data_IF_567661731972
#
_entry.id   IF_567661731972
#
_cell.length_a   1.000
_cell.length_b   1.000
_cell.length_c   1.000
_cell.angle_alpha   90.00
_cell.angle_beta   90.00
_cell.angle_gamma   90.00
#
_symmetry.space_group_name_H-M   'P 1'
#
loop_
_entity.id
_entity.type
_entity.pdbx_description
1 polymer ?
#
# COMPACT_ATOMS: atom_id res chain seq x y z
N UNK A 1 -12.18 30.19 8.29
CA UNK A 1 -12.30 29.77 7.04
C UNK A 1 -11.19 29.09 6.18
N UNK A 2 -11.55 28.25 5.17
CA UNK A 2 -10.44 27.29 4.78
C UNK A 2 -9.15 28.25 4.03
N UNK A 3 -7.91 28.12 4.13
CA UNK A 3 -6.84 29.16 3.74
C UNK A 3 -6.62 28.78 2.14
N UNK A 4 -6.95 29.47 0.85
CA UNK A 4 -7.01 29.15 -0.40
C UNK A 4 -6.23 29.96 -0.93
N UNK A 5 -5.44 29.48 -1.62
CA UNK A 5 -4.47 30.48 -2.46
C UNK A 5 -5.33 31.17 -3.41
N UNK A 6 -4.79 32.06 -4.40
CA UNK A 6 -5.64 33.23 -5.04
C UNK A 6 -5.85 32.69 -6.75
N UNK A 7 -4.57 31.53 -6.47
CA UNK A 7 -3.86 31.04 -7.96
C UNK A 7 -4.49 29.32 -7.73
N UNK A 8 -5.10 29.02 -7.28
CA UNK A 8 -5.78 27.83 -7.11
C UNK A 8 -7.24 27.79 -7.54
N UNK A 9 -7.39 26.71 -8.71
CA UNK A 9 -8.20 26.67 -9.41
C UNK A 9 -9.61 25.27 -8.13
N UNK A 10 -10.82 25.67 -7.53
CA UNK A 10 -11.11 25.07 -6.76
C UNK A 10 -12.90 24.53 -7.37
N UNK A 11 -13.34 23.88 -7.75
CA UNK A 11 -14.53 23.65 -8.06
C UNK A 11 -15.52 23.83 -7.00
N UNK A 12 -17.17 24.04 -7.42
CA UNK A 12 -17.90 24.68 -6.62
C UNK A 12 -18.58 23.01 -5.42
N UNK A 13 -18.11 21.96 -6.11
CA UNK A 13 -18.80 20.94 -5.58
C UNK A 13 -17.65 20.55 -4.36
N UNK A 14 -16.26 21.32 -4.45
CA UNK A 14 -15.76 20.73 -3.67
C UNK A 14 -15.99 21.00 -1.81
N UNK A 15 -15.78 20.65 -0.74
CA UNK A 15 -15.75 20.36 0.63
C UNK A 15 -14.77 20.97 1.21
N UNK A 16 -14.27 21.96 1.79
CA UNK A 16 -12.88 22.21 2.54
C UNK A 16 -13.06 21.92 4.03
N UNK A 17 -12.50 22.39 4.92
CA UNK A 17 -12.47 22.08 6.64
C UNK A 17 -11.78 23.80 6.66
N UNK A 18 -12.13 23.90 7.49
CA UNK A 18 -12.20 25.83 7.68
C UNK A 18 -10.37 26.00 7.97
N UNK A 19 -9.72 24.67 9.02
CA UNK A 19 -8.41 24.89 8.75
C UNK A 19 -7.45 24.10 8.23
N UNK A 20 -8.25 23.74 6.81
CA UNK A 20 -7.10 23.19 5.69
C UNK A 20 -6.52 24.21 4.61
N UNK A 21 -6.01 24.22 4.15
CA UNK A 21 -4.78 24.53 3.65
C UNK A 21 -4.78 24.40 1.99
N UNK A 22 -5.32 25.36 0.89
CA UNK A 22 -4.76 24.98 -0.85
C UNK A 22 -3.85 25.71 -1.52
N UNK A 23 -2.86 25.57 -1.61
CA UNK A 23 -1.33 26.15 -1.73
C UNK A 23 -1.56 27.25 -3.81
N UNK A 24 -0.35 27.29 -3.68
CA UNK A 24 -0.69 27.81 -5.09
C UNK A 24 -1.13 26.71 -6.58
N UNK A 25 -1.78 27.53 -7.22
CA UNK A 25 -1.46 26.56 -8.67
C UNK A 25 -2.48 24.96 -8.49
N UNK A 26 -2.79 24.82 -6.85
CA UNK A 26 -3.78 23.31 -7.12
C UNK A 26 -5.31 23.54 -7.72
N UNK A 27 -5.69 22.04 -8.21
CA UNK A 27 -6.44 21.92 -9.05
C UNK A 27 -7.61 21.04 -8.15
N UNK A 28 -8.52 21.14 -7.73
CA UNK A 28 -9.51 20.59 -7.17
C UNK A 28 -10.79 20.23 -8.19
N UNK A 29 -10.86 19.29 -8.99
CA UNK A 29 -12.29 19.06 -9.71
C UNK A 29 -13.07 18.36 -9.49
N UNK A 30 -14.16 18.78 -9.54
CA UNK A 30 -15.95 17.58 -9.07
C UNK A 30 -15.74 17.59 -7.12
N UNK A 31 -16.45 16.82 -6.91
CA UNK A 31 -16.46 16.59 -5.51
C UNK A 31 -14.98 16.26 -4.64
N UNK A 32 -14.46 16.82 -4.44
CA UNK A 32 -13.37 17.07 -3.37
C UNK A 32 -13.16 17.32 -2.15
N UNK A 33 -13.07 16.35 -1.40
CA UNK A 33 -13.37 16.32 0.00
C UNK A 33 -11.90 16.31 1.25
N UNK A 34 -11.88 17.42 1.77
CA UNK A 34 -10.35 18.10 2.92
C UNK A 34 -10.99 18.35 4.08
N UNK A 35 -10.28 17.37 4.31
CA UNK A 35 -10.49 17.19 6.19
C UNK A 35 -9.47 17.97 7.02
N UNK A 36 -9.98 18.27 8.32
CA UNK A 36 -9.27 19.41 9.16
C UNK A 36 -7.46 19.14 9.14
N UNK A 37 -7.26 19.99 8.73
CA UNK A 37 -5.59 20.64 9.09
C UNK A 37 -5.10 19.72 7.62
N UNK A 38 -5.94 19.53 6.67
CA UNK A 38 -5.27 18.89 5.55
C UNK A 38 -4.51 20.19 4.44
N UNK A 39 -3.03 20.13 4.11
CA UNK A 39 -2.16 20.91 3.51
C UNK A 39 -2.22 20.20 2.17
N UNK A 40 -2.53 21.03 1.09
CA UNK A 40 -2.23 20.67 -0.41
C UNK A 40 -1.33 22.08 -0.88
N UNK A 41 0.33 22.02 -1.01
CA UNK A 41 1.20 22.70 -0.96
C UNK A 41 1.38 23.54 -1.82
N UNK A 42 1.78 22.92 -3.01
CA UNK A 42 1.67 23.58 -3.98
C UNK A 42 1.34 22.76 -5.44
N UNK A 43 0.39 23.14 -6.83
CA UNK A 43 0.60 22.86 -8.30
C UNK A 43 0.20 20.94 -7.75
N UNK A 44 -0.36 20.67 -6.96
CA UNK A 44 -1.70 19.37 -6.31
C UNK A 44 -2.97 19.08 -7.79
N UNK A 45 -2.70 18.15 -8.32
CA UNK A 45 -3.98 17.88 -8.89
C UNK A 45 -4.72 16.50 -8.54
N UNK A 46 -6.16 17.17 -7.77
CA UNK A 46 -7.42 16.16 -7.43
C UNK A 46 -8.43 16.04 -8.00
N UNK A 47 -9.05 14.87 -8.83
CA UNK A 47 -10.06 14.60 -9.33
C UNK A 47 -10.68 13.73 -8.56
N UNK A 48 -12.21 14.37 -8.10
CA UNK A 48 -13.29 13.95 -7.78
C UNK A 48 -14.34 12.61 -8.27
N UNK A 49 -14.44 11.92 -7.11
CA UNK A 49 -15.08 11.79 -5.98
C UNK A 49 -13.71 11.28 -5.56
N UNK A 50 -13.02 12.33 -4.15
CA UNK A 50 -11.52 12.14 -3.52
C UNK A 50 -11.97 12.86 -1.78
N UNK A 51 -11.75 12.04 -1.15
CA UNK A 51 -11.50 12.10 0.38
C UNK A 51 -10.38 12.21 0.69
N UNK A 52 -9.55 13.30 1.57
CA UNK A 52 -8.61 13.53 1.93
C UNK A 52 -8.62 13.57 3.43
N UNK A 53 -8.19 12.78 4.52
CA UNK A 53 -7.96 12.55 6.11
C UNK A 53 -7.52 13.55 6.44
N UNK A 54 -7.49 13.75 8.07
CA UNK A 54 -7.27 14.81 8.51
C UNK A 54 -5.60 15.12 8.79
N UNK A 55 -5.15 15.98 8.66
CA UNK A 55 -3.54 17.01 8.66
C UNK A 55 -2.93 15.70 7.83
N UNK A 56 -3.17 15.32 7.17
CA UNK A 56 -2.75 15.06 5.93
C UNK A 56 -2.34 15.58 4.82
N UNK A 57 -0.92 15.56 4.61
CA UNK A 57 -0.13 16.60 3.49
C UNK A 57 0.18 16.38 2.40
N UNK A 58 -0.07 16.98 0.93
CA UNK A 58 0.07 16.65 -0.21
C UNK A 58 0.99 17.56 -0.77
N UNK A 59 2.18 16.85 -1.70
CA UNK A 59 3.46 17.74 -1.98
C UNK A 59 3.03 17.80 -3.67
N UNK A 60 4.22 19.24 -3.95
CA UNK A 60 4.03 19.53 -5.35
C UNK A 60 3.50 18.04 -6.32
N UNK A 61 3.04 18.47 -7.54
CA UNK A 61 2.40 17.91 -8.55
C UNK A 61 1.97 16.49 -7.85
N UNK A 62 1.54 15.90 -7.21
CA UNK A 62 0.96 15.09 -6.59
C UNK A 62 -0.47 14.87 -7.78
N UNK A 63 -1.08 13.81 -8.08
CA UNK A 63 -2.10 13.58 -9.08
C UNK A 63 -2.89 12.48 -8.15
N UNK A 64 -4.25 12.55 -7.87
CA UNK A 64 -5.34 11.87 -6.97
C UNK A 64 -6.37 12.06 -7.59
N UNK A 65 -6.86 10.64 -7.75
CA UNK A 65 -8.19 10.48 -8.14
C UNK A 65 -8.44 10.76 -9.68
N UNK A 66 -7.72 10.81 -10.60
CA UNK A 66 -7.47 10.32 -12.25
C UNK A 66 -7.96 9.41 -12.18
N UNK A 67 -9.17 8.79 -13.56
CA UNK A 67 -9.75 7.63 -14.21
C UNK A 67 -8.51 6.47 -14.20
N UNK A 68 -8.79 5.42 -14.04
CA UNK A 68 -8.02 4.08 -14.25
C UNK A 68 -7.08 4.65 -15.55
N UNK A 69 -6.18 3.83 -15.31
CA UNK A 69 -4.85 3.73 -16.75
C UNK A 69 -5.68 2.30 -17.53
N UNK A 70 -6.72 2.33 -17.57
CA UNK A 70 -7.53 1.43 -18.59
C UNK A 70 -7.99 1.84 -19.59
N UNK A 71 -7.79 1.24 -21.31
CA UNK A 71 -8.37 2.23 -22.58
C UNK A 71 -10.20 2.53 -22.30
N UNK A 72 -10.57 1.62 -21.38
CA UNK A 72 -12.18 1.35 -21.40
C UNK A 72 -12.71 2.61 -20.58
N UNK A 73 -11.68 3.51 -19.53
CA UNK A 73 -12.00 4.42 -18.18
C UNK A 73 -11.75 5.65 -19.89
N UNK A 74 -12.44 6.59 -19.22
CA UNK A 74 -12.09 8.16 -19.87
C UNK A 74 -12.35 8.97 -18.58
N UNK A 75 -12.75 10.91 -18.78
CA UNK A 75 -12.78 11.65 -17.91
C UNK A 75 -14.20 11.63 -17.59
N UNK A 76 -15.28 10.93 -18.30
CA UNK A 76 -16.44 11.09 -18.35
C UNK A 76 -16.89 9.87 -17.34
N UNK A 77 -15.96 8.78 -17.17
CA UNK A 77 -16.13 7.48 -16.30
C UNK A 77 -16.49 8.21 -15.00
N UNK A 78 -17.92 7.50 -14.56
CA UNK A 78 -18.17 7.35 -13.06
C UNK A 78 -17.56 6.47 -12.47
N UNK A 79 -16.94 6.67 -10.96
CA UNK A 79 -16.11 5.86 -10.17
C UNK A 79 -16.41 5.88 -8.64
N UNK A 80 -15.92 5.10 -8.30
CA UNK A 80 -16.00 5.51 -6.52
C UNK A 80 -14.96 6.40 -5.93
N UNK A 81 -13.57 6.61 -6.99
CA UNK A 81 -13.05 7.29 -6.73
C UNK A 81 -11.78 7.27 -5.60
N UNK A 82 -11.24 7.79 -4.86
CA UNK A 82 -9.81 7.76 -3.73
C UNK A 82 -10.66 7.94 -2.91
N UNK A 83 -10.27 7.45 -1.46
CA UNK A 83 -9.64 7.88 0.03
C UNK A 83 -8.71 7.94 0.51
N UNK A 84 -8.31 8.93 1.06
CA UNK A 84 -7.01 8.70 1.84
C UNK A 84 -7.18 9.10 3.24
N UNK A 85 -6.46 8.37 3.92
CA UNK A 85 -6.68 8.48 5.70
C UNK A 85 -5.70 9.77 6.37
N UNK A 86 -5.84 9.60 7.39
CA UNK A 86 -4.99 10.58 8.33
C UNK A 86 -3.60 10.68 8.79
N UNK A 87 -3.08 11.72 8.61
CA UNK A 87 -1.98 12.14 8.89
C UNK A 87 -0.82 11.32 7.71
N UNK A 88 -1.25 11.38 6.37
CA UNK A 88 -0.49 10.97 5.76
C UNK A 88 0.34 11.92 5.34
N UNK A 89 1.64 11.18 4.58
CA UNK A 89 2.53 11.93 3.63
C UNK A 89 2.14 11.77 2.12
N UNK A 90 2.05 12.55 1.39
CA UNK A 90 2.26 12.15 -0.07
C UNK A 90 2.98 13.55 -0.98
N UNK A 91 4.22 12.76 -1.14
CA UNK A 91 5.61 13.65 -1.37
C UNK A 91 5.21 13.89 -3.05
N UNK A 92 5.88 14.58 -3.33
CA UNK A 92 6.37 15.33 -4.93
C UNK A 92 6.16 13.85 -6.01
N UNK A 93 5.13 14.29 -7.05
CA UNK A 93 4.94 13.12 -8.61
C UNK A 93 4.61 12.11 -7.92
N UNK A 94 3.59 11.99 -6.52
CA UNK A 94 2.98 10.59 -6.11
C UNK A 94 1.57 10.50 -6.92
N UNK A 95 0.78 9.61 -7.10
CA UNK A 95 -0.26 9.54 -7.53
C UNK A 95 -0.66 8.20 -7.66
N UNK A 96 -2.51 8.51 -7.11
CA UNK A 96 -3.00 7.62 -6.78
C UNK A 96 -4.71 7.36 -7.97
N UNK A 97 -4.74 6.29 -8.38
CA UNK A 97 -6.07 6.28 -9.80
C UNK A 97 -7.17 6.03 -8.47
N UNK A 98 -8.29 6.47 -9.63
CA UNK A 98 -9.76 6.57 -8.95
C UNK A 98 -9.90 4.79 -9.25
N UNK A 99 -11.09 4.28 -8.57
CA UNK A 99 -11.31 2.69 -8.52
C UNK A 99 -12.04 2.53 -9.91
N UNK A 100 -12.18 1.25 -10.24
CA UNK A 100 -12.56 1.02 -11.36
C UNK A 100 -14.37 0.92 -11.44
N UNK A 101 -14.67 0.66 -10.52
CA UNK A 101 -16.10 0.78 -10.09
C UNK A 101 -16.63 2.14 -8.76
N UNK A 102 -17.76 1.63 -9.13
CA UNK A 102 -18.75 2.87 -8.72
C UNK A 102 -19.13 2.94 -6.92
N UNK A 103 -18.88 1.92 -6.49
CA UNK A 103 -18.82 1.44 -4.87
C UNK A 103 -17.91 1.72 -3.97
N UNK A 104 -16.48 1.03 -4.19
CA UNK A 104 -15.58 1.20 -3.50
C UNK A 104 -14.55 1.83 -4.35
N UNK A 105 -14.14 2.80 -3.49
CA UNK A 105 -12.89 3.55 -3.64
C UNK A 105 -11.46 2.91 -3.59
N UNK A 106 -10.49 3.53 -4.26
CA UNK A 106 -8.98 3.27 -4.11
C UNK A 106 -8.71 3.94 -2.38
N UNK A 107 -8.22 2.76 -1.56
CA UNK A 107 -7.96 3.12 -0.70
C UNK A 107 -6.68 3.64 0.12
N UNK A 108 -6.30 4.45 0.32
CA UNK A 108 -4.78 4.86 0.90
C UNK A 108 -5.20 5.04 2.73
N UNK A 109 -4.52 4.04 3.64
CA UNK A 109 -5.19 3.83 5.22
C UNK A 109 -4.39 5.43 5.65
N UNK A 110 -4.24 5.48 6.88
CA UNK A 110 -3.79 6.31 8.01
C UNK A 110 -2.39 6.40 7.91
N UNK A 111 -1.17 7.18 7.65
CA UNK A 111 -0.33 7.54 8.26
C UNK A 111 0.47 7.22 7.21
N UNK A 112 0.13 6.93 6.05
CA UNK A 112 0.77 6.18 4.81
C UNK A 112 1.83 7.36 4.81
N UNK A 113 2.86 7.04 4.21
CA UNK A 113 4.13 7.71 4.01
C UNK A 113 4.71 7.10 1.93
N UNK A 114 3.86 7.97 1.07
CA UNK A 114 4.14 7.77 -0.58
C UNK A 114 5.18 8.85 -0.34
N UNK A 115 6.49 8.43 -0.80
CA UNK A 115 7.75 9.07 -1.00
C UNK A 115 8.00 9.48 -2.67
N UNK A 116 8.35 10.20 -3.14
CA UNK A 116 8.24 10.73 -4.58
C UNK A 116 7.80 9.92 -5.66
N UNK A 117 7.28 9.79 -6.71
CA UNK A 117 7.15 9.25 -7.88
C UNK A 117 6.51 7.62 -7.33
N UNK A 118 6.15 7.46 -5.86
CA UNK A 118 5.28 6.49 -6.11
C UNK A 118 4.15 6.54 -6.46
N UNK A 119 3.65 4.84 -7.10
CA UNK A 119 1.80 5.46 -7.32
C UNK A 119 1.16 3.91 -6.94
N UNK A 120 0.10 4.30 -6.58
CA UNK A 120 -1.29 3.29 -6.16
C UNK A 120 -2.27 3.33 -7.54
N UNK A 121 -1.83 1.79 -7.97
CA UNK A 121 -3.00 1.69 -9.41
C UNK A 121 -4.61 1.67 -8.74
N UNK A 122 -5.61 2.05 -9.54
CA UNK A 122 -7.17 1.71 -9.19
C UNK A 122 -7.15 0.52 -8.80
N UNK A 123 -8.49 0.61 -7.84
CA UNK A 123 -8.75 -0.08 -6.74
C UNK A 123 -7.49 -0.69 -6.07
N UNK A 124 -6.82 -0.12 -5.71
CA UNK A 124 -5.40 -0.64 -4.76
C UNK A 124 -6.37 -0.19 -3.11
N UNK A 125 -5.70 -1.18 -2.43
CA UNK A 125 -6.20 -1.33 -1.09
C UNK A 125 -4.81 -1.48 -0.26
N UNK A 126 -4.18 0.25 0.34
CA UNK A 126 -3.14 0.39 0.85
C UNK A 126 -3.67 0.38 2.31
N UNK A 127 -2.84 -0.70 3.78
CA UNK A 127 -3.45 -0.42 5.08
C UNK A 127 -2.77 1.29 5.43
N UNK A 128 -2.73 0.81 6.91
CA UNK A 128 -2.17 1.70 7.80
C UNK A 128 -0.62 1.97 7.88
N UNK A 129 0.65 3.09 8.24
CA UNK A 129 1.65 3.02 8.62
C UNK A 129 2.36 2.33 7.29
N UNK A 130 2.07 2.10 6.29
CA UNK A 130 2.69 1.98 4.96
C UNK A 130 3.87 3.10 4.41
N UNK A 131 4.81 2.37 4.02
CA UNK A 131 5.92 2.87 3.39
C UNK A 131 5.91 2.52 1.87
N UNK A 132 6.16 3.91 1.05
CA UNK A 132 6.25 2.98 -0.31
C UNK A 132 7.10 4.47 -0.55
N UNK A 133 8.51 3.62 -0.92
CA UNK A 133 9.82 4.53 -1.26
C UNK A 133 9.49 4.62 -2.22
N UNK A 134 10.68 6.04 -2.80
CA UNK A 134 10.45 6.54 -3.84
C UNK A 134 10.55 5.66 -5.24
N UNK A 135 9.54 5.91 -6.07
CA UNK A 135 9.42 4.91 -7.49
C UNK A 135 8.61 3.69 -6.99
N UNK A 136 8.35 3.29 -6.00
CA UNK A 136 7.54 2.00 -5.04
C UNK A 136 6.11 1.98 -6.10
N UNK A 137 6.02 1.28 -7.23
CA UNK A 137 4.59 0.95 -7.70
C UNK A 137 3.92 -0.10 -7.28
N UNK A 138 2.38 0.37 -7.19
CA UNK A 138 1.12 -0.95 -6.86
C UNK A 138 0.38 -1.11 -8.32
N UNK A 139 0.25 -1.75 -9.28
CA UNK A 139 -0.66 -2.01 -9.96
C UNK A 139 -2.17 -2.18 -9.76
N UNK A 140 -3.23 -1.97 -10.40
CA UNK A 140 -4.17 -2.21 -9.92
C UNK A 140 -4.72 -3.47 -9.33
N UNK A 141 -6.03 -3.45 -7.98
CA UNK A 141 -6.44 -4.47 -7.42
C UNK A 141 -4.95 -5.00 -6.03
N UNK A 142 -3.99 -3.88 -5.77
CA UNK A 142 -3.00 -4.52 -4.96
C UNK A 142 -3.36 -4.43 -3.54
N UNK A 143 -3.15 -5.22 -2.79
CA UNK A 143 -3.23 -4.80 -1.72
C UNK A 143 -2.37 -4.88 -0.71
N UNK A 144 -2.16 -4.06 0.23
CA UNK A 144 -0.82 -3.55 1.12
C UNK A 144 -1.11 -3.72 2.53
N UNK A 145 -0.54 -4.92 3.27
CA UNK A 145 -0.99 -4.71 4.43
C UNK A 145 -0.60 -3.91 5.51
N UNK A 146 -0.44 -3.48 6.74
CA UNK A 146 -0.33 -2.27 7.78
C UNK A 146 1.27 -2.74 7.79
N UNK A 147 1.96 -1.14 8.06
CA UNK A 147 3.41 -1.46 8.27
C UNK A 147 3.93 -2.36 7.47
N UNK A 148 3.78 -2.39 5.99
CA UNK A 148 4.61 -3.15 5.11
C UNK A 148 5.37 -1.69 4.53
N UNK A 149 6.72 -2.29 4.11
CA UNK A 149 7.42 -1.10 3.31
C UNK A 149 7.71 -1.75 2.04
N UNK A 150 7.09 -0.84 1.09
CA UNK A 150 7.75 -1.04 -0.43
C UNK A 150 9.26 -0.24 -1.07
N UNK A 151 10.16 -1.21 -1.35
CA UNK A 151 11.47 -0.69 -1.41
C UNK A 151 11.33 0.31 -2.48
N UNK A 152 12.35 1.31 -3.00
CA UNK A 152 12.84 2.10 -3.98
C UNK A 152 12.59 1.61 -5.24
N UNK A 153 11.90 2.03 -5.95
CA UNK A 153 11.90 1.16 -7.56
C UNK A 153 11.09 0.02 -7.11
N UNK A 154 10.51 -0.60 -6.39
CA UNK A 154 9.88 -1.76 -6.11
C UNK A 154 8.28 -2.17 -7.01
N UNK A 155 8.00 -2.88 -7.47
CA UNK A 155 6.95 -3.31 -8.28
C UNK A 155 6.26 -4.67 -7.92
N UNK A 156 4.65 -4.16 -7.47
CA UNK A 156 3.78 -4.83 -6.79
C UNK A 156 3.06 -5.26 -7.92
N UNK A 157 3.01 -6.42 -9.11
CA UNK A 157 1.77 -6.58 -10.14
C UNK A 157 0.67 -6.59 -9.48
N UNK A 158 -0.30 -6.40 -10.45
CA UNK A 158 -1.58 -6.46 -10.20
C UNK A 158 -2.42 -8.42 -10.24
N UNK A 159 -2.92 -8.63 -9.29
CA UNK A 159 -3.98 -7.89 -8.16
C UNK A 159 -3.11 -9.21 -7.03
N UNK A 160 -1.68 -8.82 -6.98
CA UNK A 160 -0.89 -8.81 -6.03
C UNK A 160 -1.34 -8.74 -4.11
N UNK A 161 -0.65 -9.31 -3.23
CA UNK A 161 -1.15 -8.91 -1.79
C UNK A 161 0.71 -8.59 -1.47
N UNK A 162 0.65 -7.56 -0.71
CA UNK A 162 1.67 -7.65 0.62
C UNK A 162 1.12 -7.23 1.69
N UNK A 163 1.96 -8.65 2.58
CA UNK A 163 1.02 -8.65 4.17
C UNK A 163 1.52 -8.15 4.93
N UNK A 164 1.25 -7.52 5.98
CA UNK A 164 1.58 -7.03 7.26
C UNK A 164 2.96 -6.71 7.66
N UNK A 165 3.89 -5.79 7.60
CA UNK A 165 5.31 -5.96 8.21
C UNK A 165 6.11 -6.43 7.23
N UNK A 166 5.46 -7.03 6.16
CA UNK A 166 6.08 -7.50 5.06
C UNK A 166 7.26 -6.46 4.15
N UNK A 167 8.36 -6.96 4.03
CA UNK A 167 9.56 -5.98 3.17
C UNK A 167 9.66 -6.24 2.04
N UNK A 168 9.77 -5.63 1.02
CA UNK A 168 10.54 -5.22 -0.49
C UNK A 168 11.71 -5.09 -0.97
N UNK A 169 12.64 -5.36 -1.00
CA UNK A 169 13.71 -5.18 -1.44
C UNK A 169 13.77 -3.76 -2.71
N UNK A 170 14.64 -2.82 -2.81
CA UNK A 170 14.73 -1.83 -3.81
C UNK A 170 14.87 -2.35 -5.31
N UNK A 171 13.89 -1.88 -6.36
CA UNK A 171 14.13 -2.60 -7.63
C UNK A 171 13.61 -4.08 -7.70
N UNK A 172 12.68 -4.77 -6.49
CA UNK A 172 12.06 -5.70 -6.37
C UNK A 172 10.96 -5.85 -7.10
N UNK A 173 10.28 -6.69 -8.16
CA UNK A 173 9.39 -7.11 -8.55
C UNK A 173 8.36 -8.26 -7.94
N UNK A 174 7.62 -7.90 -7.98
CA UNK A 174 6.63 -9.09 -7.45
C UNK A 174 5.39 -9.41 -8.21
N UNK A 175 5.04 -10.81 -8.85
CA UNK A 175 4.02 -11.41 -9.50
C UNK A 175 3.29 -12.06 -8.98
N UNK A 176 3.07 -12.53 -7.25
CA UNK A 176 3.05 -13.49 -6.57
C UNK A 176 2.42 -12.89 -4.98
N UNK A 177 1.99 -13.28 -4.68
CA UNK A 177 1.88 -12.73 -2.91
C UNK A 177 2.69 -12.99 -1.95
N UNK A 178 3.00 -11.58 -1.20
CA UNK A 178 4.29 -11.89 -0.38
C UNK A 178 3.88 -11.87 1.13
N UNK A 179 4.02 -12.71 1.58
CA UNK A 179 3.29 -13.12 2.53
C UNK A 179 3.93 -12.34 4.06
N UNK A 180 2.79 -11.92 5.49
CA UNK A 180 3.20 -11.65 6.44
C UNK A 180 4.27 -11.57 7.20
N UNK A 181 5.19 -10.56 7.63
CA UNK A 181 6.57 -10.70 8.20
C UNK A 181 7.89 -11.15 7.18
N UNK A 182 7.37 -10.94 5.85
CA UNK A 182 8.46 -11.86 5.02
C UNK A 182 9.23 -10.73 3.82
N UNK A 183 10.29 -10.71 3.92
CA UNK A 183 11.85 -9.93 3.12
C UNK A 183 11.40 -10.91 1.55
N UNK A 184 10.69 -10.11 0.57
CA UNK A 184 11.54 -10.14 -0.89
C UNK A 184 12.71 -9.26 -1.16
N UNK A 185 13.83 -9.89 -1.11
CA UNK A 185 15.13 -9.55 -1.60
C UNK A 185 15.17 -9.60 -3.41
N UNK A 186 14.43 -10.44 -4.03
CA UNK A 186 14.34 -10.82 -5.18
C UNK A 186 13.24 -11.39 -5.96
N UNK A 187 12.93 -11.00 -6.90
CA UNK A 187 11.58 -11.32 -8.25
C UNK A 187 11.24 -12.42 -7.58
N UNK A 188 9.70 -12.55 -6.88
CA UNK A 188 9.16 -13.86 -6.34
C UNK A 188 9.62 -14.43 -5.33
N UNK A 189 10.70 -13.58 -4.77
CA UNK A 189 11.69 -14.57 -4.16
C UNK A 189 11.83 -14.09 -2.14
N UNK A 190 11.45 -14.70 -1.28
CA UNK A 190 11.90 -14.78 -0.04
C UNK A 190 13.21 -14.95 0.41
N UNK A 191 13.87 -13.91 1.04
CA UNK A 191 15.22 -14.20 1.30
C UNK A 191 14.70 -14.07 2.92
N UNK A 192 14.22 -13.70 3.84
CA UNK A 192 14.02 -14.06 5.47
C UNK A 192 13.13 -13.38 5.83
N UNK A 193 12.73 -13.69 7.03
CA UNK A 193 11.30 -12.81 7.66
C UNK A 193 12.20 -11.70 7.93
N UNK A 194 11.29 -10.29 8.25
CA UNK A 194 11.04 -9.04 9.10
C UNK A 194 11.54 -8.96 10.13
N UNK A 195 12.63 -9.71 11.09
CA UNK A 195 12.27 -9.81 12.02
C UNK A 195 12.79 -8.56 13.24
N UNK A 196 13.21 -7.49 12.18
CA UNK A 196 13.45 -6.54 12.86
C UNK A 196 12.02 -5.75 13.37
N UNK A 197 11.24 -5.79 11.61
CA UNK A 197 10.07 -4.94 11.93
C UNK A 197 9.09 -5.85 12.96
N UNK A 198 8.75 -7.03 13.06
CA UNK A 198 8.59 -7.88 14.12
C UNK A 198 8.92 -7.08 15.72
N UNK A 199 9.79 -7.28 15.99
CA UNK A 199 10.28 -6.70 17.34
C UNK A 199 10.01 -5.21 17.60
N UNK A 200 10.19 -4.31 16.97
CA UNK A 200 9.65 -2.72 17.03
C UNK A 200 7.97 -2.65 17.03
N UNK A 201 7.69 -3.67 16.88
CA UNK A 201 6.38 -3.87 16.38
C UNK A 201 5.33 -4.80 17.85
N UNK A 202 6.01 -5.14 18.81
CA UNK A 202 6.14 -5.34 20.40
C UNK A 202 6.19 -7.14 20.12
N UNK A 203 6.38 -7.76 18.97
CA UNK A 203 6.00 -9.34 18.96
C UNK A 203 6.92 -10.14 20.24
N UNK A 204 6.52 -11.05 20.44
CA UNK A 204 6.95 -11.50 21.49
C UNK A 204 8.47 -12.58 21.23
N UNK A 205 8.78 -13.50 21.80
CA UNK A 205 10.45 -13.75 21.58
C UNK A 205 9.81 -14.93 20.77
N UNK A 206 8.41 -15.39 21.33
CA UNK A 206 7.74 -17.22 20.74
C UNK A 206 7.83 -16.60 19.28
N UNK A 207 6.59 -15.27 19.20
CA UNK A 207 6.18 -15.63 17.60
C UNK A 207 7.30 -15.63 16.94
N UNK A 208 7.84 -14.64 17.46
CA UNK A 208 9.50 -13.99 16.47
C UNK A 208 10.48 -15.28 15.96
N UNK A 209 10.38 -15.87 16.81
CA UNK A 209 10.99 -17.65 16.77
C UNK A 209 10.54 -18.68 16.07
N UNK A 210 9.30 -18.27 16.23
CA UNK A 210 8.55 -19.92 15.26
C UNK A 210 8.34 -19.36 13.85
N UNK A 211 8.24 -17.51 13.43
CA UNK A 211 8.07 -17.34 12.28
C UNK A 211 10.09 -17.43 11.74
N UNK A 212 11.26 -17.18 12.04
CA UNK A 212 12.22 -17.28 12.16
C UNK A 212 12.68 -18.82 11.80
N UNK A 213 11.88 -19.43 12.49
CA UNK A 213 12.83 -20.81 12.64
C UNK A 213 11.83 -22.22 11.86
N UNK A 214 10.39 -22.14 12.08
CA UNK A 214 9.45 -22.76 11.64
C UNK A 214 8.88 -21.98 10.12
N UNK A 215 8.27 -21.30 10.56
CA UNK A 215 7.63 -20.90 9.09
C UNK A 215 8.60 -20.49 7.93
N UNK A 216 9.44 -19.73 8.21
CA UNK A 216 10.34 -19.40 6.75
C UNK A 216 10.82 -20.61 6.68
N UNK A 217 11.20 -22.12 7.52
CA UNK A 217 11.49 -22.95 6.51
C UNK A 217 10.56 -23.48 6.00
N UNK A 218 9.32 -23.67 5.79
CA UNK A 218 8.02 -23.91 5.65
C UNK A 218 8.15 -23.49 4.25
N UNK A 219 7.97 -22.11 4.44
CA UNK A 219 8.32 -21.64 2.88
C UNK A 219 9.24 -21.99 2.18
N UNK A 220 10.66 -22.37 2.56
CA UNK A 220 11.60 -22.83 1.83
C UNK A 220 11.16 -24.46 1.06
N UNK A 221 10.79 -25.13 1.64
CA UNK A 221 10.54 -26.59 1.65
C UNK A 221 9.73 -26.65 0.30
N UNK A 222 8.76 -25.26 -0.19
CA UNK A 222 7.64 -25.24 -1.23
C UNK A 222 6.63 -26.22 -1.31
N UNK A 223 6.10 -26.53 -0.04
CA UNK A 223 5.13 -27.81 0.12
C UNK A 223 4.60 -27.37 -1.11
N UNK A 224 3.15 -28.31 -1.09
CA UNK A 224 1.69 -28.20 -1.76
C UNK A 224 1.16 -27.15 -1.02
N UNK A 225 -0.08 -26.28 -1.24
CA UNK A 225 -0.77 -25.59 -0.03
C UNK A 225 -1.19 -26.32 0.99
N UNK A 226 -2.11 -27.59 0.67
CA UNK A 226 -2.63 -28.31 1.67
C UNK A 226 -1.57 -28.90 2.75
N UNK A 227 -0.41 -29.07 2.40
CA UNK A 227 0.96 -29.23 3.48
C UNK A 227 1.24 -28.43 4.21
N UNK A 228 1.29 -27.73 3.44
CA UNK A 228 1.81 -25.93 4.29
C UNK A 228 0.82 -25.52 5.03
N UNK A 229 -0.36 -25.91 4.71
CA UNK A 229 -1.61 -25.17 5.66
C UNK A 229 -1.79 -25.83 7.21
N UNK A 230 -1.95 -27.60 6.92
CA UNK A 230 -1.46 -28.15 8.00
C UNK A 230 -0.15 -27.95 9.22
N UNK A 231 0.64 -27.45 8.50
CA UNK A 231 1.59 -27.45 9.28
C UNK A 231 1.58 -25.93 9.78
N UNK A 232 0.98 -24.89 9.41
CA UNK A 232 0.90 -23.74 9.54
C UNK A 232 -0.73 -23.44 10.60
N UNK A 233 -1.35 -24.76 10.44
CA UNK A 233 -2.24 -25.00 11.69
C UNK A 233 -1.90 -25.64 13.13
N UNK A 234 -0.82 -26.20 12.94
CA UNK A 234 -0.61 -26.06 13.88
C UNK A 234 0.45 -25.44 14.81
N UNK A 235 1.43 -24.54 13.90
CA UNK A 235 1.96 -23.50 14.61
C UNK A 235 0.91 -22.47 15.02
N UNK A 236 -0.20 -22.03 14.13
CA UNK A 236 -1.00 -21.06 14.63
C UNK A 236 -1.83 -21.36 15.92
N UNK A 237 -1.78 -22.50 16.49
CA UNK A 237 -2.72 -22.64 17.95
C UNK A 237 -1.74 -22.00 19.06
N UNK A 238 -0.05 -21.84 18.62
CA UNK A 238 0.46 -21.38 19.90
C UNK A 238 1.24 -20.18 19.52
N UNK A 239 1.33 -19.76 18.37
CA UNK A 239 1.73 -18.44 17.64
C UNK A 239 0.68 -17.59 17.13
N UNK A 240 0.46 -16.14 17.36
CA UNK A 240 -0.35 -15.36 16.92
C UNK A 240 0.22 -14.89 15.42
N UNK A 241 1.62 -14.54 15.35
CA UNK A 241 2.36 -14.62 14.30
C UNK A 241 2.01 -15.59 13.20
N UNK A 242 2.41 -16.86 13.57
CA UNK A 242 1.81 -17.70 12.24
C UNK A 242 0.33 -18.39 12.19
N UNK A 243 -0.39 -17.61 13.19
CA UNK A 243 -1.70 -17.70 12.42
C UNK A 243 -2.31 -16.56 11.64
N UNK A 244 -1.29 -15.63 11.66
CA UNK A 244 -1.83 -14.39 10.83
C UNK A 244 -1.24 -14.71 9.42
N UNK A 245 0.39 -15.70 9.02
CA UNK A 245 0.40 -15.86 8.29
C UNK A 245 -0.26 -17.06 7.29
N UNK A 246 -0.49 -17.71 8.10
CA UNK A 246 -1.91 -19.39 8.24
C UNK A 246 -3.18 -18.62 7.44
N UNK A 247 -3.69 -17.25 7.80
CA UNK A 247 -4.83 -16.58 7.26
C UNK A 247 -4.61 -16.08 6.21
N UNK A 248 -3.49 -15.10 5.84
CA UNK A 248 -3.12 -14.38 4.97
C UNK A 248 -3.21 -15.50 3.71
N UNK A 249 -2.46 -16.61 3.74
CA UNK A 249 -2.17 -17.70 2.91
C UNK A 249 -3.76 -18.81 2.21
N UNK A 250 -4.55 -18.76 3.47
CA UNK A 250 -5.30 -19.51 3.35
C UNK A 250 -6.70 -18.80 2.28
N UNK A 251 -6.60 -17.29 2.25
CA UNK A 251 -7.23 -16.67 1.73
C UNK A 251 -6.72 -16.39 0.08
N UNK A 252 -5.34 -16.99 -0.43
CA UNK A 252 -4.53 -16.90 -1.37
C UNK A 252 -5.48 -17.61 -2.43
N UNK A 253 -5.87 -16.83 -3.52
CA UNK A 253 -5.69 -17.11 -4.94
C UNK A 253 -5.08 -17.12 -5.64
N UNK A 254 -3.86 -16.55 -5.23
CA UNK A 254 -2.69 -16.97 -6.25
C UNK A 254 -1.48 -17.32 -5.75
N UNK A 255 -0.18 -17.77 -6.45
CA UNK A 255 0.48 -18.45 -5.46
C UNK A 255 1.75 -17.32 -4.53
N UNK A 256 2.11 -18.05 -3.68
CA UNK A 256 3.07 -16.94 -2.37
C UNK A 256 4.38 -16.89 -3.22
N UNK A 257 5.48 -16.36 -3.30
CA UNK A 257 6.04 -15.60 -2.95
C UNK A 257 6.78 -16.80 -2.53
N UNK A 258 8.19 -18.04 -3.46
CA UNK A 258 8.64 -18.71 -2.87
C UNK A 258 9.99 -18.49 -2.10
N UNK A 259 10.39 -19.21 -1.02
CA UNK A 259 11.49 -19.26 -0.46
C UNK A 259 13.03 -19.26 -0.80
N UNK A 260 14.03 -18.63 -0.57
CA UNK A 260 15.38 -18.69 -1.21
C UNK A 260 15.96 -19.97 -1.06
N UNK A 261 16.33 -20.84 -1.44
CA UNK A 261 17.13 -22.01 -1.29
C UNK A 261 18.67 -21.53 -0.84
N UNK A 262 19.77 -22.09 -0.45
CA UNK A 262 20.70 -22.10 0.42
C UNK A 262 21.88 -22.01 -0.58
N UNK A 263 21.50 -22.57 -1.48
CA UNK A 263 22.51 -22.23 -2.93
C UNK A 263 21.89 -20.70 -3.67
N UNK A 264 21.19 -20.17 -3.10
CA UNK A 264 20.59 -18.62 -4.00
C UNK A 264 21.18 -17.64 -2.98
N UNK A 265 21.99 -17.87 -2.17
CA UNK A 265 22.39 -16.52 -1.36
C UNK A 265 23.95 -16.11 -1.84
N UNK A 266 24.46 -16.48 -2.64
CA UNK A 266 25.47 -16.21 -3.19
C UNK A 266 25.77 -15.15 -4.55
N UNK A 267 25.47 -14.25 -3.89
CA UNK A 267 26.15 -12.59 -4.92
C UNK A 267 25.84 -11.46 -3.77
#
# INVERSE_FOLDING_TARGET
MPSIHPTAIVDSKATIADDATVGPQCILSGPVTLHAGVNLNAQCHLTGPVTIGARTRVYPFAAIGFEPQDYKFGPDSVTAGVTIGEDCLIREHASVHAASNDHTPTRIGDRVFMMTSSHVGHDGNIGNDVVMVSGALCGGHVTVGDKALLGGGSLVHQPCRVGTLAMMGGGVPISADLPPFMTANAGNRIGSPNLVGMKRNGFDKHDINTVKQNVSELIRRTLPKSELMAELDTLAETSNAAKTIRDFIAEASRPICAGMTKQGRGL
#
